data_IF_496469732209
#
_entry.id   IF_496469732209
#
_cell.length_a   1.000
_cell.length_b   1.000
_cell.length_c   1.000
_cell.angle_alpha   90.00
_cell.angle_beta   90.00
_cell.angle_gamma   90.00
#
_symmetry.space_group_name_H-M   'P 1'
#
loop_
_entity.id
_entity.type
_entity.pdbx_description
1 polymer ?
#
# COMPACT_ATOMS: atom_id res chain seq x y z
N UNK A 1 15.71 -9.56 18.39
CA UNK A 1 15.77 -8.00 18.13
C UNK A 1 15.19 -7.69 17.63
N UNK A 2 13.54 -7.05 18.43
CA UNK A 2 12.47 -6.52 17.43
C UNK A 2 13.15 -5.07 18.09
N UNK A 3 13.50 -4.30 16.36
CA UNK A 3 13.64 -3.07 16.58
C UNK A 3 11.66 -2.28 16.64
N UNK A 4 11.36 -2.01 17.82
CA UNK A 4 10.09 -1.54 18.41
C UNK A 4 9.58 -0.48 17.39
N UNK A 5 9.44 -0.97 16.36
CA UNK A 5 8.78 -0.24 15.60
C UNK A 5 7.74 0.70 15.65
N UNK A 6 7.45 2.02 16.35
CA UNK A 6 6.59 2.71 16.69
C UNK A 6 6.03 3.15 16.07
N UNK A 7 5.15 2.63 14.56
CA UNK A 7 4.51 2.90 13.48
C UNK A 7 3.16 3.72 14.35
N UNK A 8 2.60 5.02 13.83
CA UNK A 8 1.31 5.19 14.84
C UNK A 8 0.59 5.02 13.11
N UNK A 9 -0.58 5.02 13.43
CA UNK A 9 -2.35 4.86 12.00
C UNK A 9 -1.87 5.80 11.33
N UNK A 10 -1.60 6.53 11.77
CA UNK A 10 -1.78 8.32 10.97
C UNK A 10 -0.85 8.01 9.96
N UNK A 11 0.64 7.37 10.17
CA UNK A 11 1.74 7.04 9.25
C UNK A 11 1.36 5.82 8.34
N UNK A 12 0.75 4.85 8.94
CA UNK A 12 -0.18 3.72 8.42
C UNK A 12 -1.02 4.44 7.12
N UNK A 13 -2.02 5.07 7.66
CA UNK A 13 -2.71 5.70 6.98
C UNK A 13 -1.95 6.45 5.77
N UNK A 14 -1.41 7.12 5.82
CA UNK A 14 -0.85 8.21 4.78
C UNK A 14 0.30 7.21 4.00
N UNK A 15 0.84 5.90 4.32
CA UNK A 15 1.79 5.22 3.37
C UNK A 15 0.66 4.47 2.69
N UNK A 16 -0.70 4.28 3.08
CA UNK A 16 -2.24 3.13 2.32
C UNK A 16 -2.31 4.27 1.16
N UNK A 17 -2.54 5.66 1.43
CA UNK A 17 -3.06 6.49 0.72
C UNK A 17 -1.54 6.94 -0.51
N UNK A 18 -0.91 6.59 0.07
CA UNK A 18 0.55 7.24 -0.87
C UNK A 18 0.99 6.42 -2.08
N UNK A 19 0.65 4.69 -1.95
CA UNK A 19 0.68 3.71 -2.59
C UNK A 19 -0.43 3.43 -3.60
N UNK A 20 -1.94 4.02 -3.27
CA UNK A 20 -3.05 3.74 -4.14
C UNK A 20 -3.00 4.59 -4.87
N UNK A 21 -2.27 6.30 -4.16
CA UNK A 21 -2.31 7.43 -5.55
C UNK A 21 -1.15 6.85 -6.42
N UNK A 22 -0.34 6.31 -5.89
CA UNK A 22 0.77 5.85 -7.15
C UNK A 22 0.44 4.84 -8.06
N UNK A 23 -0.38 3.43 -7.23
CA UNK A 23 -0.60 3.00 -8.12
C UNK A 23 -1.33 3.47 -9.08
N UNK A 24 -2.38 4.04 -8.64
CA UNK A 24 -3.52 4.92 -10.00
C UNK A 24 -2.52 5.98 -10.82
N UNK A 25 -1.64 6.89 -10.25
CA UNK A 25 -0.88 7.39 -10.98
C UNK A 25 -0.06 6.84 -12.71
N UNK A 26 0.27 4.94 -11.80
CA UNK A 26 1.15 4.60 -12.55
C UNK A 26 0.19 3.56 -14.16
N UNK A 27 -0.99 3.53 -13.50
CA UNK A 27 -2.15 3.06 -14.04
C UNK A 27 -2.74 3.97 -15.54
N UNK A 28 -3.05 5.46 -15.03
CA UNK A 28 -3.63 6.19 -15.68
C UNK A 28 -2.27 7.27 -16.65
N UNK A 29 -1.38 6.98 -16.17
CA UNK A 29 -0.44 7.82 -17.25
C UNK A 29 -0.11 7.05 -18.29
N UNK A 30 -1.42 6.41 -19.40
CA UNK A 30 -1.18 5.88 -20.60
C UNK A 30 -1.10 7.02 -21.68
N UNK A 31 0.41 7.23 -21.56
CA UNK A 31 1.06 8.02 -23.07
C UNK A 31 1.64 6.62 -23.52
N UNK A 32 0.09 6.39 -25.18
CA UNK A 32 0.84 5.56 -25.84
C UNK A 32 1.68 5.50 -25.90
N UNK A 33 2.12 4.27 -25.74
CA UNK A 33 3.65 4.16 -26.55
C UNK A 33 4.00 4.77 -28.16
N UNK A 34 5.14 5.65 -28.79
CA UNK A 34 5.38 5.89 -29.41
C UNK A 34 5.42 4.89 -30.91
N UNK A 35 4.20 5.17 -32.09
CA UNK A 35 4.47 4.13 -33.44
C UNK A 35 5.85 4.25 -33.73
N UNK A 36 5.45 2.49 -34.28
CA UNK A 36 6.77 2.00 -34.73
C UNK A 36 8.00 3.27 -35.60
N UNK A 37 8.97 3.31 -34.76
CA UNK A 37 10.09 3.98 -34.70
C UNK A 37 11.25 3.63 -35.78
N UNK A 38 10.57 4.37 -37.23
CA UNK A 38 11.85 4.46 -38.42
C UNK A 38 13.17 4.73 -37.89
N UNK A 39 13.99 3.89 -37.56
CA UNK A 39 15.25 4.20 -37.42
C UNK A 39 16.26 3.83 -38.60
N UNK A 40 17.08 4.96 -39.06
CA UNK A 40 18.38 5.01 -40.49
C UNK A 40 19.30 4.00 -40.00
N UNK A 41 19.37 3.96 -38.67
CA UNK A 41 20.61 3.21 -37.59
C UNK A 41 19.70 1.67 -37.78
N UNK A 42 18.85 1.48 -37.38
CA UNK A 42 18.20 0.02 -37.42
C UNK A 42 18.14 0.07 -35.86
N UNK A 43 18.70 1.40 -35.26
CA UNK A 43 18.31 0.69 -33.67
C UNK A 43 16.22 1.13 -33.03
N UNK A 44 15.78 1.01 -34.23
CA UNK A 44 13.95 1.03 -33.91
C UNK A 44 13.73 -0.03 -33.34
N UNK A 45 13.84 -1.24 -33.42
CA UNK A 45 13.30 -2.29 -32.56
C UNK A 45 13.98 -2.79 -31.27
N UNK A 46 14.94 -1.93 -31.02
CA UNK A 46 15.57 -1.92 -29.45
C UNK A 46 14.70 -0.90 -28.74
N UNK A 47 14.78 0.42 -29.19
CA UNK A 47 14.50 1.68 -28.60
C UNK A 47 12.68 1.09 -28.64
N UNK A 48 11.95 0.10 -29.37
CA UNK A 48 10.44 -0.50 -29.03
C UNK A 48 10.61 -1.28 -27.90
N UNK A 49 11.40 -1.85 -27.80
CA UNK A 49 11.65 -3.33 -26.91
C UNK A 49 11.86 -2.43 -25.58
N UNK A 50 12.67 -1.89 -25.70
CA UNK A 50 12.93 -0.84 -24.38
C UNK A 50 11.95 -0.66 -23.78
N UNK A 51 11.19 0.17 -24.24
CA UNK A 51 9.31 1.35 -24.18
C UNK A 51 8.60 0.12 -23.76
N UNK A 52 8.54 -1.13 -24.48
CA UNK A 52 7.64 -2.08 -23.75
C UNK A 52 7.82 -2.62 -22.82
N UNK A 53 9.36 -2.98 -22.33
CA UNK A 53 9.76 -3.14 -20.64
C UNK A 53 9.94 -2.78 -19.88
N UNK A 54 9.67 -1.47 -20.27
CA UNK A 54 9.28 0.14 -19.52
C UNK A 54 7.65 0.24 -19.20
N UNK A 55 7.40 -0.21 -19.79
CA UNK A 55 5.49 -0.50 -19.81
C UNK A 55 5.15 -1.24 -18.89
N UNK A 56 6.01 -2.69 -19.01
CA UNK A 56 5.54 -3.42 -18.19
C UNK A 56 6.28 -3.72 -16.61
N UNK A 57 7.49 -2.89 -16.41
CA UNK A 57 7.86 -2.88 -15.71
C UNK A 57 6.98 -1.59 -14.75
N UNK A 58 6.43 -0.69 -15.07
CA UNK A 58 5.28 0.30 -14.45
C UNK A 58 4.13 -0.61 -14.31
N UNK A 59 3.35 -1.44 -14.67
CA UNK A 59 2.03 -1.89 -14.24
C UNK A 59 2.72 -3.32 -13.48
N UNK A 60 3.91 -3.38 -13.53
CA UNK A 60 4.49 -4.74 -11.94
C UNK A 60 4.21 -3.71 -11.17
N UNK A 61 5.04 -2.67 -10.86
CA UNK A 61 5.15 -1.37 -10.02
C UNK A 61 4.08 -1.08 -9.62
N UNK A 62 2.38 -0.78 -10.47
CA UNK A 62 1.32 -0.47 -9.56
C UNK A 62 0.69 -1.86 -9.27
N UNK A 63 0.63 -3.21 -9.43
CA UNK A 63 0.05 -4.33 -8.80
C UNK A 63 1.17 -4.16 -7.65
N UNK A 64 2.72 -4.07 -7.49
CA UNK A 64 3.26 -3.94 -5.74
C UNK A 64 2.48 -3.21 -5.29
N UNK A 65 2.32 -1.53 -5.84
CA UNK A 65 1.95 -1.10 -4.69
C UNK A 65 0.76 -1.14 -4.11
N UNK A 66 -0.37 -1.78 -5.25
CA UNK A 66 -2.00 -1.99 -5.09
C UNK A 66 -1.83 -3.38 -3.46
N UNK A 67 -0.38 -4.17 -3.88
CA UNK A 67 -0.92 -5.29 -3.24
C UNK A 67 -0.06 -5.03 -1.51
N UNK A 68 0.89 -3.44 -1.21
CA UNK A 68 1.40 -3.09 -0.44
C UNK A 68 0.36 -2.56 0.44
N UNK A 69 -0.28 -1.81 -0.20
CA UNK A 69 -1.73 -1.47 0.18
C UNK A 69 -2.84 -1.70 1.10
N UNK A 70 -3.32 -3.26 0.42
CA UNK A 70 -3.70 -4.02 1.39
C UNK A 70 -2.80 -4.59 2.32
N UNK A 71 -1.56 -4.34 2.11
CA UNK A 71 -1.12 -5.26 3.37
C UNK A 71 -0.76 -4.69 4.47
N UNK A 72 -0.76 -2.85 4.22
CA UNK A 72 -1.29 -1.91 5.33
C UNK A 72 -2.64 -1.66 5.67
N UNK A 73 -3.76 -2.38 4.93
CA UNK A 73 -5.03 -2.32 5.58
C UNK A 73 -5.59 -3.33 6.28
N UNK A 74 -4.58 -4.25 5.83
CA UNK A 74 -4.92 -5.46 6.55
C UNK A 74 -4.03 -4.98 8.10
N UNK A 75 -2.67 -4.51 8.36
CA UNK A 75 -2.25 -4.15 9.79
C UNK A 75 -3.13 -3.68 10.15
N UNK A 76 -3.52 -2.41 9.65
CA UNK A 76 -4.92 -1.21 10.54
C UNK A 76 -5.77 -2.13 11.33
N UNK A 77 -6.52 -3.09 10.12
CA UNK A 77 -7.11 -4.02 10.79
C UNK A 77 -7.70 -4.74 11.62
N UNK A 78 -5.87 -5.29 12.03
CA UNK A 78 -5.78 -6.60 13.42
C UNK A 78 -4.82 -5.65 14.29
N UNK A 79 -4.74 -4.02 13.75
CA UNK A 79 -4.41 -2.83 15.00
C UNK A 79 -5.73 -2.48 15.63
N UNK A 80 -6.90 -2.48 14.91
CA UNK A 80 -8.23 -1.88 15.48
C UNK A 80 -8.87 -3.46 15.75
N UNK A 81 -8.55 -4.28 15.80
CA UNK A 81 -9.33 -5.43 16.59
C UNK A 81 -8.95 -5.36 17.98
N UNK A 82 -7.50 -5.51 17.88
CA UNK A 82 -6.83 -5.61 18.83
C UNK A 82 -7.39 -4.31 19.95
N UNK A 83 -7.31 -2.96 19.57
CA UNK A 83 -7.89 -1.84 20.35
C UNK A 83 -9.38 -2.06 21.07
N UNK A 84 -10.43 -2.62 20.17
CA UNK A 84 -11.58 -3.14 20.47
C UNK A 84 -11.50 -4.47 21.43
N UNK A 85 -10.77 -5.26 21.52
CA UNK A 85 -10.34 -6.12 22.52
C UNK A 85 -9.90 -5.72 23.70
N UNK A 86 -8.74 -4.84 23.82
CA UNK A 86 -8.55 -3.99 24.89
C UNK A 86 -9.67 -3.10 25.71
N UNK A 87 -10.40 -2.53 25.22
CA UNK A 87 -11.29 -1.65 25.22
C UNK A 87 -12.24 -2.83 25.99
N UNK A 88 -12.83 -3.57 25.87
CA UNK A 88 -13.74 -4.34 26.30
C UNK A 88 -13.31 -5.04 27.21
N UNK A 89 -12.11 -5.47 27.28
CA UNK A 89 -11.61 -6.07 28.12
C UNK A 89 -11.40 -4.87 29.96
N UNK A 90 -11.20 -3.81 29.12
CA UNK A 90 -11.19 -2.75 30.28
C UNK A 90 -12.17 -2.59 31.04
N UNK A 91 -13.11 -2.18 29.86
CA UNK A 91 -14.60 -2.24 30.92
C UNK A 91 -15.53 -2.75 30.93
N UNK A 92 -14.81 -4.50 31.15
CA UNK A 92 -15.16 -5.70 31.67
C UNK A 92 -14.61 -5.77 33.64
N UNK A 93 -13.42 -5.42 33.40
CA UNK A 93 -12.47 -5.02 34.79
C UNK A 93 -13.09 -3.87 35.64
N UNK A 94 -13.50 -2.89 35.04
CA UNK A 94 -14.20 -1.63 35.84
C UNK A 94 -15.02 -1.97 36.43
N UNK A 95 -16.06 -2.84 35.77
CA UNK A 95 -17.61 -3.31 36.11
C UNK A 95 -17.52 -4.33 37.38
N UNK A 96 -16.37 -4.82 37.74
CA UNK A 96 -15.80 -5.89 38.94
C UNK A 96 -16.01 -5.31 40.07
N UNK A 97 -14.81 -3.90 39.77
CA UNK A 97 -14.54 -3.31 40.90
C UNK A 97 -15.52 -2.27 41.57
N UNK A 98 -16.60 -1.52 40.80
CA UNK A 98 -17.34 -1.07 41.33
C UNK A 98 -19.34 -1.85 41.60
N UNK A 99 -18.48 -3.18 41.88
CA UNK A 99 -20.01 -3.57 41.98
C UNK A 99 -19.92 -3.93 43.85
N UNK A 100 -18.80 -3.12 44.66
CA UNK A 100 -18.84 -3.29 45.97
C UNK A 100 -18.98 -2.13 46.80
N UNK A 101 -20.05 -1.67 47.03
CA UNK A 101 -20.44 -0.93 47.83
C UNK A 101 -22.05 -0.92 48.34
N UNK A 102 -21.96 -1.74 49.64
CA UNK A 102 -23.05 -2.08 50.38
C UNK A 102 -24.43 -2.86 50.09
#
# INVERSE_FOLDING_TARGET
MSEQFKITDAELKTAGECLVAASYAMEVFEKKAPGQFASLTGIGETVQQFLKSLEEARFALADAAKTGAQEVAGVMQVSKSLDQHIANSLQSGFLVSGSKKK
#
